data_IF_928221147919
#
_entry.id   IF_928221147919
#
_cell.length_a   1.000
_cell.length_b   1.000
_cell.length_c   1.000
_cell.angle_alpha   90.00
_cell.angle_beta   90.00
_cell.angle_gamma   90.00
#
_symmetry.space_group_name_H-M   'P 1'
#
loop_
_entity.id
_entity.type
_entity.pdbx_description
1 polymer ?
#
# COMPACT_ATOMS: atom_id res chain seq x y z
N UNK A 1 25.16 3.73 19.66
CA UNK A 1 24.44 2.94 20.72
C UNK A 1 24.04 2.00 19.61
N UNK A 2 24.59 1.08 18.93
CA UNK A 2 23.38 0.29 18.36
C UNK A 2 22.65 -0.38 18.82
N UNK A 3 21.11 -0.16 18.59
CA UNK A 3 19.84 -0.52 19.32
C UNK A 3 19.36 -1.24 18.25
N UNK A 4 19.33 -2.96 18.17
CA UNK A 4 18.75 -3.54 17.20
C UNK A 4 17.18 -3.25 16.79
N UNK A 5 16.77 -3.05 18.25
CA UNK A 5 15.38 -2.61 17.95
C UNK A 5 15.05 -1.15 17.27
N UNK A 6 15.87 -0.26 17.29
CA UNK A 6 15.42 1.00 16.62
C UNK A 6 15.70 0.40 15.43
N UNK A 7 16.28 -0.31 14.78
CA UNK A 7 16.83 -0.10 13.28
C UNK A 7 15.50 -1.28 13.03
N UNK A 8 15.16 -2.66 13.50
CA UNK A 8 14.11 -3.07 13.12
C UNK A 8 12.88 -2.37 13.25
N UNK A 9 12.68 -0.87 14.03
CA UNK A 9 11.33 -0.38 14.16
C UNK A 9 11.39 0.59 13.10
N UNK A 10 12.99 1.28 12.24
CA UNK A 10 12.93 2.02 11.31
C UNK A 10 12.79 1.35 10.09
N UNK A 11 13.36 0.35 9.83
CA UNK A 11 12.74 -0.46 8.82
C UNK A 11 11.40 -0.88 8.68
N UNK A 12 10.81 -0.92 9.83
CA UNK A 12 9.07 -1.24 9.53
C UNK A 12 8.24 0.12 9.06
N UNK A 13 9.20 1.01 9.72
CA UNK A 13 8.18 2.68 9.76
C UNK A 13 8.59 2.81 7.74
N UNK A 14 9.59 2.35 7.51
CA UNK A 14 9.64 3.04 5.94
C UNK A 14 9.12 2.08 5.07
N UNK A 15 8.69 1.20 5.45
CA UNK A 15 7.91 -0.16 4.88
C UNK A 15 6.66 0.03 4.80
N UNK A 16 6.30 0.36 5.81
CA UNK A 16 4.82 0.88 6.27
C UNK A 16 4.47 2.36 5.21
N UNK A 17 5.32 3.25 5.46
CA UNK A 17 5.51 4.90 4.71
C UNK A 17 5.14 4.80 3.35
N UNK A 18 6.44 3.53 2.99
CA UNK A 18 6.21 3.01 1.11
C UNK A 18 5.08 2.92 0.83
N UNK A 19 4.34 1.66 1.56
CA UNK A 19 3.15 0.93 1.39
C UNK A 19 2.01 1.69 1.34
N UNK A 20 1.89 2.49 2.48
CA UNK A 20 0.75 4.19 2.56
C UNK A 20 0.68 4.71 1.46
N UNK A 21 2.07 5.33 0.74
CA UNK A 21 2.14 6.37 -0.52
C UNK A 21 1.31 5.42 -2.02
N UNK A 22 1.93 4.10 -1.61
CA UNK A 22 0.97 3.14 -3.12
C UNK A 22 -0.22 2.64 -2.87
N UNK A 23 -1.03 3.12 -1.42
CA UNK A 23 -2.25 2.89 -1.46
C UNK A 23 -2.93 4.40 -1.80
N UNK A 24 -2.50 5.12 -1.20
CA UNK A 24 -3.07 6.80 -1.77
C UNK A 24 -3.21 6.48 -2.93
N UNK A 25 -2.36 5.92 -3.96
CA UNK A 25 -2.77 6.39 -5.10
C UNK A 25 -3.37 5.70 -5.99
N UNK A 26 -3.57 4.28 -5.30
CA UNK A 26 -4.93 3.52 -5.37
C UNK A 26 -6.21 4.38 -5.44
N UNK A 27 -6.69 5.09 -4.00
CA UNK A 27 -7.36 5.47 -3.60
C UNK A 27 -7.95 7.12 -4.72
N UNK A 28 -6.92 7.83 -4.86
CA UNK A 28 -6.73 8.80 -5.83
C UNK A 28 -7.30 8.73 -7.07
N UNK A 29 -7.02 7.67 -7.82
CA UNK A 29 -7.31 6.81 -8.58
C UNK A 29 -8.71 6.29 -8.77
N UNK A 30 -8.93 5.65 -8.00
CA UNK A 30 -10.33 4.88 -7.51
C UNK A 30 -11.29 6.16 -7.40
N UNK A 31 -11.21 7.20 -6.48
CA UNK A 31 -12.20 8.26 -6.68
C UNK A 31 -12.30 8.93 -7.67
N UNK A 32 -11.20 9.05 -8.53
CA UNK A 32 -10.78 9.30 -10.31
C UNK A 32 -11.79 9.09 -10.83
N UNK A 33 -11.83 7.20 -10.72
CA UNK A 33 -12.74 6.53 -11.64
C UNK A 33 -14.21 6.89 -11.28
N UNK A 34 -14.31 6.58 -10.13
CA UNK A 34 -15.70 7.02 -9.76
C UNK A 34 -16.47 8.57 -9.82
N UNK A 35 -15.80 9.07 -9.81
CA UNK A 35 -16.32 10.83 -9.96
C UNK A 35 -16.60 10.89 -11.28
N UNK A 36 -15.47 11.25 -12.06
CA UNK A 36 -14.96 11.82 -13.49
C UNK A 36 -14.63 10.69 -14.15
N UNK A 37 -14.71 9.90 -14.19
CA UNK A 37 -14.72 8.74 -15.22
C UNK A 37 -16.23 8.05 -15.28
N UNK A 38 -16.87 8.03 -14.48
CA UNK A 38 -17.86 7.46 -14.18
C UNK A 38 -18.28 5.88 -14.50
N UNK A 39 -17.20 5.13 -14.20
CA UNK A 39 -16.82 3.82 -14.29
C UNK A 39 -16.75 3.11 -13.10
N UNK A 40 -17.89 2.80 -12.48
CA UNK A 40 -17.60 1.91 -11.41
C UNK A 40 -16.88 0.73 -10.74
N UNK A 41 -16.75 0.14 -11.81
CA UNK A 41 -16.51 -1.06 -12.08
C UNK A 41 -14.54 -0.68 -11.92
N UNK A 42 -14.24 0.03 -12.55
CA UNK A 42 -12.52 0.61 -12.77
C UNK A 42 -12.49 0.96 -11.34
N UNK A 43 -13.61 1.79 -10.48
CA UNK A 43 -13.25 2.42 -9.28
C UNK A 43 -13.20 1.37 -8.30
N UNK A 44 -13.94 0.26 -8.23
CA UNK A 44 -14.06 -1.11 -7.48
C UNK A 44 -12.90 -1.22 -7.82
N UNK A 45 -12.31 -2.08 -8.53
CA UNK A 45 -11.29 -3.08 -8.85
C UNK A 45 -9.65 -2.08 -8.09
N UNK A 46 -10.04 -0.34 -8.53
CA UNK A 46 -8.78 -0.25 -8.02
C UNK A 46 -8.51 0.34 -6.41
N UNK A 47 -9.78 0.40 -5.68
CA UNK A 47 -10.42 -0.29 -4.39
C UNK A 47 -9.73 -1.24 -3.81
N UNK A 48 -10.40 -2.62 -4.40
CA UNK A 48 -9.45 -3.62 -3.79
C UNK A 48 -8.13 -3.71 -4.03
N UNK A 49 -7.65 -3.40 -4.85
CA UNK A 49 -6.28 -3.41 -5.71
C UNK A 49 -5.27 -2.26 -4.70
N UNK A 50 -6.16 -1.39 -3.85
CA UNK A 50 -5.51 -0.48 -2.61
C UNK A 50 -5.64 -1.16 -1.32
N UNK A 51 -6.17 -2.34 -1.18
CA UNK A 51 -5.79 -3.40 -0.03
C UNK A 51 -5.05 -4.63 -0.18
N UNK A 52 -5.39 -5.31 -1.79
CA UNK A 52 -4.53 -6.46 -1.94
C UNK A 52 -2.98 -6.20 -2.02
N UNK A 53 -2.84 -4.83 -3.06
CA UNK A 53 -1.35 -4.99 -3.39
C UNK A 53 -0.23 -4.71 -1.86
N UNK A 54 -0.59 -3.81 -1.16
CA UNK A 54 0.11 -3.64 0.18
C UNK A 54 0.11 -4.89 0.82
N UNK A 55 -1.12 -6.18 1.31
CA UNK A 55 -0.56 -6.89 1.69
C UNK A 55 -0.16 -8.08 1.05
N UNK A 56 0.08 -7.87 -0.17
CA UNK A 56 0.40 -9.01 -1.25
C UNK A 56 1.99 -8.50 -1.02
N UNK A 57 2.32 -7.75 -1.01
CA UNK A 57 3.78 -6.94 -0.63
C UNK A 57 4.72 -7.54 0.61
N UNK A 58 3.43 -6.76 1.80
CA UNK A 58 4.08 -7.49 3.04
C UNK A 58 3.95 -8.91 3.12
N UNK A 59 3.33 -10.13 2.63
CA UNK A 59 3.67 -10.90 2.73
C UNK A 59 4.25 -11.40 2.29
N UNK A 60 4.93 -11.09 1.13
CA UNK A 60 6.05 -11.58 -0.22
C UNK A 60 7.45 -11.00 0.84
N UNK A 61 7.85 -9.83 1.32
CA UNK A 61 8.45 -9.48 1.91
C UNK A 61 8.78 -10.27 3.36
N UNK A 62 7.88 -10.80 3.97
CA UNK A 62 7.92 -12.15 4.94
C UNK A 62 8.84 -13.45 4.71
N UNK A 63 8.33 -13.86 3.38
CA UNK A 63 9.00 -14.75 2.84
C UNK A 63 10.34 -15.01 2.01
N UNK A 64 10.96 -13.75 2.26
CA UNK A 64 12.48 -13.75 1.77
C UNK A 64 13.20 -13.46 2.96
N UNK A 65 12.52 -13.38 3.97
CA UNK A 65 13.59 -12.65 5.56
C UNK A 65 14.07 -14.21 6.02
#
# INVERSE_FOLDING_TARGET
MDYPQHEATYRGFLTMVKLGIINMVFVVLALYAFIEGHNAIAGVVLLVLSVVVPAGVQMMGRRSA
#
